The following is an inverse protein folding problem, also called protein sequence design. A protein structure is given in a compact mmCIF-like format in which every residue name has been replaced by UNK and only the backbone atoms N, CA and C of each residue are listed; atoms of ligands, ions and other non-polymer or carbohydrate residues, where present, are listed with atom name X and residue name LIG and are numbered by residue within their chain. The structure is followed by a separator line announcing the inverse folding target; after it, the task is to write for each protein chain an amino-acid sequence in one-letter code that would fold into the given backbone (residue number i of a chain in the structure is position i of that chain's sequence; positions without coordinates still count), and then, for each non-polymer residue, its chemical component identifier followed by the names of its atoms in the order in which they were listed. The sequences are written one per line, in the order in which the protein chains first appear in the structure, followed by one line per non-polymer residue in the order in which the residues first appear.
data_IF_914503908655
#
_entry.id   IF_914503908655
#
_cell.length_a   1.000
_cell.length_b   1.000
_cell.length_c   1.000
_cell.angle_alpha   90.00
_cell.angle_beta   90.00
_cell.angle_gamma   90.00
#
_symmetry.space_group_name_H-M   'P 1'
#
loop_
_entity.id
_entity.type
_entity.pdbx_description
1 polymer ?
#
# COMPACT_ATOMS: atom_id res chain seq x y z
N UNK A 1 42.36 44.99 7.59
CA UNK A 1 41.27 45.01 7.19
C UNK A 1 40.72 43.63 6.28
N UNK A 2 39.10 43.73 7.06
CA UNK A 2 38.53 42.48 6.24
C UNK A 2 38.75 40.49 6.45
N UNK A 3 37.84 40.55 7.60
CA UNK A 3 36.95 39.34 7.72
C UNK A 3 37.06 38.04 7.88
N UNK A 4 37.33 37.56 8.97
CA UNK A 4 36.00 36.78 9.76
C UNK A 4 34.89 35.73 8.82
N UNK A 5 34.84 34.54 8.94
CA UNK A 5 34.23 33.25 9.58
C UNK A 5 33.92 32.93 7.93
N UNK A 6 33.70 31.79 7.45
CA UNK A 6 32.76 30.67 7.49
C UNK A 6 32.77 29.33 7.77
N UNK A 7 32.14 28.60 9.07
CA UNK A 7 32.58 27.17 9.63
C UNK A 7 31.54 26.22 8.50
N UNK A 8 32.29 25.81 7.55
CA UNK A 8 31.58 25.19 6.83
C UNK A 8 30.96 24.07 7.81
N UNK A 9 29.83 24.25 8.25
CA UNK A 9 29.39 23.35 8.95
C UNK A 9 28.83 21.86 7.86
N UNK A 10 29.83 20.73 7.98
CA UNK A 10 29.50 19.52 7.75
C UNK A 10 28.43 19.03 8.76
N UNK A 11 27.24 19.37 7.82
CA UNK A 11 25.73 18.53 8.54
C UNK A 11 26.20 17.60 8.34
N UNK A 12 26.35 16.37 9.24
CA UNK A 12 26.59 14.74 9.26
C UNK A 12 24.85 14.71 9.25
N UNK A 13 25.01 14.87 8.02
CA UNK A 13 23.32 14.21 7.33
C UNK A 13 23.37 12.67 8.14
N UNK A 14 23.57 12.22 9.46
CA UNK A 14 23.72 10.39 9.40
C UNK A 14 22.31 10.29 10.05
N UNK A 15 21.80 9.89 9.83
CA UNK A 15 20.35 9.18 10.35
C UNK A 15 19.07 9.36 9.40
N UNK A 16 18.90 9.62 8.11
CA UNK A 16 17.40 9.80 7.44
C UNK A 16 16.78 8.58 6.54
N UNK A 17 17.66 7.73 6.44
CA UNK A 17 17.87 5.97 5.80
C UNK A 17 16.14 5.60 6.16
N UNK A 18 15.94 5.45 7.37
CA UNK A 18 14.59 5.25 7.97
C UNK A 18 13.61 6.13 8.03
N UNK A 19 13.36 7.50 7.69
CA UNK A 19 12.50 8.56 8.02
C UNK A 19 12.11 8.83 6.45
N UNK A 20 11.12 8.08 6.06
CA UNK A 20 10.62 8.35 4.56
C UNK A 20 10.20 10.45 4.46
N UNK A 21 11.09 10.72 3.53
CA UNK A 21 10.33 12.59 3.03
C UNK A 21 9.02 12.68 2.59
N UNK A 22 8.64 13.40 3.51
CA UNK A 22 7.07 13.80 3.03
C UNK A 22 7.58 15.25 2.14
N UNK A 23 7.23 14.84 1.20
CA UNK A 23 7.66 15.51 -0.08
C UNK A 23 5.86 16.67 -0.81
N UNK A 24 4.93 16.18 -0.29
CA UNK A 24 3.97 17.00 -0.12
C UNK A 24 2.71 17.03 0.75
N UNK A 25 2.27 17.96 0.91
CA UNK A 25 1.05 18.09 2.16
C UNK A 25 1.81 17.89 3.25
N UNK A 26 0.31 17.32 4.17
CA UNK A 26 1.10 16.88 6.08
C UNK A 26 1.23 15.07 6.23
N UNK A 27 2.62 14.95 6.20
CA UNK A 27 2.25 13.54 6.51
C UNK A 27 2.33 13.53 7.80
N UNK A 28 1.84 14.21 8.78
CA UNK A 28 1.74 13.99 10.35
C UNK A 28 0.09 14.06 10.75
N UNK A 29 -0.68 14.86 10.54
CA UNK A 29 -1.79 14.90 10.28
C UNK A 29 -3.07 15.67 9.36
N UNK A 30 -3.16 14.82 8.66
CA UNK A 30 -4.02 15.70 7.16
C UNK A 30 -3.99 14.60 5.85
N UNK A 31 -3.58 15.05 4.91
CA UNK A 31 -3.01 14.72 3.23
C UNK A 31 -2.22 14.79 3.50
N UNK A 32 -1.22 13.69 2.57
CA UNK A 32 0.28 13.81 2.31
C UNK A 32 0.81 12.95 1.60
N UNK A 33 1.55 13.10 0.83
CA UNK A 33 2.95 12.19 0.04
C UNK A 33 3.57 12.12 0.44
N UNK A 34 4.63 10.68 0.80
CA UNK A 34 5.49 10.46 1.38
C UNK A 34 6.45 9.34 0.26
N UNK A 35 7.60 9.91 0.27
CA UNK A 35 8.96 8.90 -0.53
C UNK A 35 9.84 8.41 0.45
N UNK A 36 10.03 6.96 0.17
CA UNK A 36 11.05 6.68 1.09
C UNK A 36 12.29 6.41 -0.12
N UNK A 37 13.92 5.84 0.55
CA UNK A 37 15.09 6.16 0.09
C UNK A 37 14.54 4.61 -1.09
N UNK A 38 14.35 3.70 -0.15
CA UNK A 38 13.71 2.42 -1.10
C UNK A 38 12.95 2.48 -2.06
N UNK A 39 12.37 3.57 -2.64
CA UNK A 39 11.39 3.18 -3.42
C UNK A 39 10.01 3.61 -3.24
N UNK A 40 9.69 2.97 -1.89
CA UNK A 40 8.05 3.01 -1.38
C UNK A 40 7.38 4.32 -1.66
N UNK A 41 6.18 4.34 -1.32
CA UNK A 41 5.48 5.29 -2.03
C UNK A 41 4.12 5.38 -1.33
N UNK A 42 3.64 6.70 -0.41
CA UNK A 42 2.27 6.52 0.01
C UNK A 42 1.69 7.60 -0.41
N UNK A 43 0.51 8.09 -1.13
CA UNK A 43 -0.38 9.27 -0.66
C UNK A 43 -1.44 9.07 0.08
N UNK A 44 -2.10 9.70 0.82
CA UNK A 44 -3.14 9.49 1.38
C UNK A 44 -3.40 10.58 3.06
N UNK A 45 -4.34 9.88 3.72
CA UNK A 45 -4.97 10.32 5.29
C UNK A 45 -3.50 9.74 5.84
N UNK A 46 -2.97 11.15 7.12
CA UNK A 46 -2.50 10.79 8.19
C UNK A 46 -2.67 10.92 9.22
N UNK A 47 -2.53 10.23 10.49
CA UNK A 47 -2.91 10.80 11.47
C UNK A 47 -1.54 10.82 12.46
N UNK A 48 -1.22 11.50 13.49
CA UNK A 48 0.25 11.12 14.26
C UNK A 48 1.31 10.18 13.76
N UNK A 49 1.77 11.26 12.14
CA UNK A 49 2.48 10.01 11.64
C UNK A 49 3.02 9.25 10.90
N UNK A 50 1.45 8.35 10.98
CA UNK A 50 0.65 6.78 10.25
C UNK A 50 -0.16 7.21 9.60
N UNK A 51 0.27 6.13 8.11
CA UNK A 51 -1.26 6.37 7.44
C UNK A 51 -2.30 5.77 7.82
N UNK A 52 -3.42 6.75 8.17
CA UNK A 52 -4.86 6.62 8.70
C UNK A 52 -5.79 7.01 8.25
N UNK A 53 -6.80 6.77 7.61
CA UNK A 53 -7.95 7.01 6.68
C UNK A 53 -7.66 6.32 5.35
N UNK A 54 -7.78 7.33 4.34
CA UNK A 54 -7.92 6.43 3.09
C UNK A 54 -6.73 6.70 2.32
N UNK A 55 -6.05 5.78 1.55
CA UNK A 55 -4.61 5.75 0.90
C UNK A 55 -3.98 5.28 -0.08
N UNK A 56 -2.99 5.35 -1.07
CA UNK A 56 -2.69 4.52 -1.91
C UNK A 56 -1.18 4.17 -1.40
N UNK A 57 -0.86 3.36 -1.38
CA UNK A 57 0.78 2.55 -1.08
C UNK A 57 1.03 2.24 -2.16
N UNK A 58 2.39 2.23 -2.84
CA UNK A 58 3.27 1.42 -3.67
C UNK A 58 4.59 1.14 -3.23
N UNK A 59 4.37 -0.17 -3.23
CA UNK A 59 5.99 -0.73 -2.26
C UNK A 59 7.10 -1.26 -3.78
N UNK A 60 8.60 -0.89 -3.81
CA UNK A 60 9.15 -0.95 -4.68
C UNK A 60 9.14 -2.41 -4.82
N UNK A 61 8.85 -3.23 -4.82
CA UNK A 61 8.47 -4.68 -4.81
C UNK A 61 7.45 -4.88 -6.58
N UNK A 62 6.93 -3.43 -6.44
CA UNK A 62 5.96 -3.91 -7.34
C UNK A 62 4.73 -4.17 -7.20
N UNK A 63 4.62 -4.45 -5.98
CA UNK A 63 3.24 -4.53 -4.95
C UNK A 63 2.56 -2.96 -4.99
N UNK A 64 1.34 -2.97 -4.10
CA UNK A 64 0.19 -1.86 -4.16
C UNK A 64 -0.49 -2.21 -3.52
N UNK A 65 -1.31 -1.15 -2.39
CA UNK A 65 -2.48 -1.44 -1.95
C UNK A 65 -3.10 0.06 -2.31
N UNK A 66 -4.46 0.06 -2.71
CA UNK A 66 -5.49 1.14 -2.36
C UNK A 66 -6.65 0.73 -1.49
N UNK A 67 -7.09 1.71 -0.47
CA UNK A 67 -7.82 1.57 0.06
C UNK A 67 -7.44 1.91 1.43
N UNK A 68 -8.24 1.26 2.75
CA UNK A 68 -8.43 2.08 4.33
C UNK A 68 -7.27 1.76 4.97
N UNK A 69 -6.28 2.68 5.83
CA UNK A 69 -5.47 2.17 6.51
C UNK A 69 -6.16 2.68 8.11
N UNK A 70 -5.07 2.26 9.13
CA UNK A 70 -5.62 2.22 10.61
C UNK A 70 -4.25 2.54 11.36
N UNK A 71 -3.72 3.52 11.76
CA UNK A 71 -2.37 2.94 12.35
C UNK A 71 -1.53 2.84 11.61
N UNK A 72 -1.33 3.02 10.52
CA UNK A 72 -0.31 2.02 9.35
C UNK A 72 -0.51 1.18 8.95
N UNK A 73 -1.57 0.32 9.34
CA UNK A 73 -1.67 -0.74 8.42
C UNK A 73 -2.83 -0.92 7.55
N UNK A 74 -2.97 -1.90 6.48
CA UNK A 74 -4.43 -1.58 6.22
C UNK A 74 -5.45 -2.39 6.83
N UNK A 75 -6.71 -1.49 6.65
CA UNK A 75 -7.69 -2.02 7.77
C UNK A 75 -8.78 -1.43 6.77
N UNK A 76 -9.96 -2.29 6.56
CA UNK A 76 -11.46 -1.93 6.52
C UNK A 76 -11.33 -2.40 5.17
N UNK A 77 -12.53 -1.78 3.82
CA UNK A 77 -12.19 -2.06 1.92
C UNK A 77 -10.86 -1.36 1.71
N UNK A 78 -10.61 -2.42 0.47
CA UNK A 78 -9.40 -2.49 -0.04
C UNK A 78 -8.79 -3.29 -1.10
N UNK A 79 -8.54 -2.93 -2.21
CA UNK A 79 -7.94 -3.24 -3.19
C UNK A 79 -6.24 -3.83 -3.01
N UNK A 80 -5.67 -4.63 -2.89
CA UNK A 80 -4.28 -5.32 -3.20
C UNK A 80 -3.96 -5.78 -4.16
N UNK A 81 -2.40 -5.15 -5.25
CA UNK A 81 -2.16 -6.14 -6.29
C UNK A 81 -0.82 -6.48 -5.88
N UNK A 82 -0.53 -7.69 -6.30
CA UNK A 82 1.08 -8.24 -6.14
C UNK A 82 1.73 -7.94 -7.98
N UNK A 83 2.51 -7.71 -7.47
CA UNK A 83 3.83 -7.72 -9.30
C UNK A 83 3.38 -8.67 -9.77
N UNK A 84 3.10 -10.03 -9.72
CA UNK A 84 2.83 -10.66 -10.10
C UNK A 84 1.55 -11.32 -11.18
N UNK A 85 0.41 -10.08 -10.98
CA UNK A 85 -0.82 -9.78 -11.55
C UNK A 85 -1.51 -10.49 -10.58
N UNK A 86 -1.53 -10.92 -9.34
CA UNK A 86 -2.88 -11.45 -8.49
C UNK A 86 -3.40 -10.25 -7.81
N UNK A 87 -4.50 -10.15 -7.61
CA UNK A 87 -5.27 -8.99 -6.51
C UNK A 87 -6.18 -9.75 -5.30
N UNK A 88 -6.37 -8.67 -4.96
CA UNK A 88 -7.35 -8.73 -3.79
C UNK A 88 -8.17 -8.24 -3.30
N UNK A 89 -9.48 -7.87 -3.23
CA UNK A 89 -10.00 -6.82 -2.63
C UNK A 89 -11.30 -7.13 -2.34
N UNK A 90 -11.51 -6.14 -1.15
CA UNK A 90 -12.06 -6.88 0.05
C UNK A 90 -11.94 -6.09 1.37
N UNK A 91 -12.33 -6.92 2.76
CA UNK A 91 -11.72 -6.53 3.49
C UNK A 91 -10.75 -6.80 4.36
N UNK A 92 -9.98 -5.83 4.82
CA UNK A 92 -8.56 -6.31 5.64
C UNK A 92 -8.72 -5.89 7.11
N UNK A 93 -8.23 -6.36 7.78
CA UNK A 93 -7.96 -6.55 9.18
C UNK A 93 -6.51 -6.52 9.69
N UNK A 94 -6.00 -5.31 10.01
CA UNK A 94 -4.66 -5.39 10.59
C UNK A 94 -3.31 -5.49 9.92
N UNK A 95 -4.01 -5.46 8.39
CA UNK A 95 -2.58 -5.80 7.07
C UNK A 95 -2.77 -7.28 6.23
N UNK A 96 -3.81 -7.94 6.81
CA UNK A 96 -4.65 -9.06 6.42
C UNK A 96 -5.39 -9.25 5.32
N UNK A 97 -5.94 -9.92 4.56
CA UNK A 97 -7.18 -9.73 3.99
C UNK A 97 -7.80 -10.72 5.00
N UNK A 98 -9.46 -10.25 4.98
CA UNK A 98 -10.05 -10.92 6.35
C UNK A 98 -11.52 -10.64 5.71
N UNK A 99 -12.86 -11.19 6.40
CA UNK A 99 -14.27 -10.90 5.86
C UNK A 99 -14.32 -11.00 4.20
N UNK A 100 -15.30 -10.68 3.79
CA UNK A 100 -15.45 -10.67 2.32
C UNK A 100 -14.71 -10.00 1.28
N UNK A 101 -14.34 -11.17 0.47
CA UNK A 101 -13.50 -10.37 -0.44
C UNK A 101 -13.36 -11.35 -1.74
N UNK A 102 -12.70 -10.75 -2.83
CA UNK A 102 -12.82 -11.10 -4.43
C UNK A 102 -11.18 -11.68 -4.15
N UNK A 103 -10.63 -12.85 -4.50
CA UNK A 103 -9.37 -12.87 -4.95
C UNK A 103 -9.02 -13.39 -6.52
N UNK A 104 -8.11 -12.77 -7.22
CA UNK A 104 -8.28 -13.08 -8.62
C UNK A 104 -6.56 -13.98 -8.41
N UNK A 105 -6.23 -15.17 -9.37
CA UNK A 105 -5.40 -15.66 -9.34
C UNK A 105 -4.84 -14.97 -10.58
N UNK A 106 -3.91 -14.93 -11.09
CA UNK A 106 -3.17 -14.67 -12.53
C UNK A 106 -3.24 -15.87 -13.09
N UNK A 107 -2.12 -16.65 -12.40
CA UNK A 107 -1.45 -17.90 -13.31
C UNK A 107 -2.35 -18.96 -13.56
N UNK A 108 -4.09 -18.74 -13.60
CA UNK A 108 -5.20 -19.62 -14.08
C UNK A 108 -6.17 -19.01 -14.56
N UNK A 109 -6.00 -17.44 -14.64
CA UNK A 109 -7.33 -16.23 -14.81
C UNK A 109 -8.30 -16.87 -14.37
N UNK A 110 -7.93 -17.10 -12.69
CA UNK A 110 -9.63 -17.42 -12.04
C UNK A 110 -9.70 -16.62 -10.66
N UNK A 111 -11.01 -16.21 -10.36
CA UNK A 111 -11.47 -15.81 -9.74
C UNK A 111 -12.29 -16.22 -8.53
N UNK A 112 -11.90 -15.80 -7.30
CA UNK A 112 -12.77 -16.91 -6.18
C UNK A 112 -13.34 -15.33 -5.26
N UNK A 113 -14.17 -15.84 -4.71
CA UNK A 113 -15.64 -15.12 -4.27
C UNK A 113 -15.47 -15.87 -2.55
N UNK A 114 -15.57 -15.11 -1.78
CA UNK A 114 -15.70 -15.88 -0.46
C UNK A 114 -15.38 -15.29 1.13
N UNK A 115 -15.63 -15.75 1.83
CA UNK A 115 -15.22 -15.45 3.39
C UNK A 115 -13.51 -15.61 3.58
N UNK A 116 -12.85 -15.00 4.15
CA UNK A 116 -11.46 -14.90 4.36
C UNK A 116 -10.75 -14.70 5.97
N UNK A 117 -10.06 -15.32 6.46
CA UNK A 117 -9.69 -15.01 7.80
C UNK A 117 -7.98 -15.18 7.79
N UNK A 118 -7.02 -14.42 8.03
CA UNK A 118 -5.80 -14.34 8.38
C UNK A 118 -5.19 -14.41 6.74
N UNK A 119 -5.29 -13.90 5.80
CA UNK A 119 -5.00 -14.41 4.13
C UNK A 119 -5.46 -15.56 3.64
N UNK A 120 -6.38 -16.69 4.77
CA UNK A 120 -6.99 -17.80 3.87
C UNK A 120 -8.03 -18.13 3.52
N UNK A 121 -8.78 -18.06 2.78
CA UNK A 121 -10.39 -18.34 2.26
C UNK A 121 -10.58 -19.26 3.21
N UNK A 122 -11.66 -19.47 4.01
CA UNK A 122 -12.58 -20.09 4.55
C UNK A 122 -13.84 -20.62 3.94
N UNK A 123 -14.39 -19.96 3.30
CA UNK A 123 -15.41 -20.27 2.52
C UNK A 123 -15.51 -19.72 1.17
N UNK A 124 -16.00 -20.60 0.08
CA UNK A 124 -16.04 -20.24 -1.14
C UNK A 124 -17.37 -19.70 -1.64
N UNK A 125 -18.08 -18.50 -1.58
CA UNK A 125 -19.57 -18.42 -2.18
C UNK A 125 -19.37 -18.46 -3.76
N UNK A 126 -18.69 -18.16 -4.78
CA UNK A 126 -19.06 -18.12 -6.01
C UNK A 126 -17.25 -19.07 -6.89
N UNK A 127 -18.16 -19.94 -7.54
CA UNK A 127 -16.41 -20.75 -7.96
C UNK A 127 -16.11 -19.83 -9.50
N UNK A 128 -14.87 -20.66 -9.48
CA UNK A 128 -14.06 -19.09 -10.90
C UNK A 128 -14.99 -19.12 -11.80
N UNK A 129 -15.73 -18.05 -12.46
CA UNK A 129 -15.95 -17.74 -13.74
C UNK A 129 -14.48 -17.74 -14.52
N UNK A 130 -14.37 -18.78 -15.73
CA UNK A 130 -13.63 -19.17 -16.50
C UNK A 130 -14.13 -18.07 -17.94
N UNK A 131 -13.71 -16.45 -17.48
CA UNK A 131 -13.94 -16.07 -18.73
C UNK A 131 -13.31 -16.48 -19.94
N UNK A 132 -13.89 -17.56 -20.26
CA UNK A 132 -12.90 -18.27 -21.90
C UNK A 132 -13.20 -16.65 -22.79
N UNK A 133 -11.95 -15.94 -22.71
CA UNK A 133 -12.20 -14.99 -24.25
C UNK A 133 -12.32 -15.34 -25.27
N UNK A 134 -13.85 -15.24 -25.41
CA UNK A 134 -14.48 -15.13 -27.31
C UNK A 134 -13.20 -14.81 -27.93
N UNK A 135 -12.66 -15.29 -28.69
CA UNK A 135 -12.14 -15.89 -29.89
C UNK A 135 -12.57 -15.31 -30.97
N UNK A 136 -13.18 -14.04 -31.15
CA UNK A 136 -13.56 -13.02 -32.36
C UNK A 136 -13.27 -13.72 -33.60
N UNK A 137 -13.34 -14.58 -34.63
CA UNK A 137 -12.59 -14.91 -35.64
C UNK A 137 -12.16 -13.77 -36.37
#
# INVERSE_FOLDING_TARGET
MKIFTLLTAAFLCSASSLYGQCVKGNCFNGFGTQNWENGDYYEGSWQKGLPDGHGEFSWDNGDSYKGRFKNGKMNGQGRYRWKNGDWYNGDWKDGKMSGRGTYFWNKEAATYEGNFEDDKITQIETQPSKEVPEISK
#
